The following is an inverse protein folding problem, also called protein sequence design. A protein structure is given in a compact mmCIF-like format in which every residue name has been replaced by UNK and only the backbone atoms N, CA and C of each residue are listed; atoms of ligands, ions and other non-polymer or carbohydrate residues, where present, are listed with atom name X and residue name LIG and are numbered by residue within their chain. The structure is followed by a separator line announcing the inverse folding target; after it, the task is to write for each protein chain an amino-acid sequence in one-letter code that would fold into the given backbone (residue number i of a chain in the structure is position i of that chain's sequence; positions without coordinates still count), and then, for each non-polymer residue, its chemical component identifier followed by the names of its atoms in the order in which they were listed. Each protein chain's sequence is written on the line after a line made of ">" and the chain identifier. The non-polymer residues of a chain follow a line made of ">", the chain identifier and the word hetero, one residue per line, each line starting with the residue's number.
data_IF_195121541628
#
_entry.id   IF_195121541628
#
_cell.length_a   1.000
_cell.length_b   1.000
_cell.length_c   1.000
_cell.angle_alpha   90.00
_cell.angle_beta   90.00
_cell.angle_gamma   90.00
#
_symmetry.space_group_name_H-M   'P 1'
#
loop_
_entity.id
_entity.type
_entity.pdbx_description
1 polymer ?
#
# COMPACT_ATOMS: atom_id res chain seq x y z
N UNK A 1 10.89 -26.11 -26.79
CA UNK A 1 10.41 -25.31 -26.09
C UNK A 1 10.66 -23.83 -25.28
N UNK A 2 9.98 -23.18 -25.63
CA UNK A 2 10.09 -22.41 -24.82
C UNK A 2 10.28 -21.93 -23.10
N UNK A 3 11.26 -22.02 -22.57
CA UNK A 3 11.65 -22.19 -21.07
C UNK A 3 10.76 -20.82 -20.01
N UNK A 4 10.78 -20.06 -20.87
CA UNK A 4 10.06 -18.77 -20.26
C UNK A 4 8.98 -18.46 -20.82
N UNK A 5 7.87 -17.95 -19.75
CA UNK A 5 6.70 -17.15 -20.34
C UNK A 5 6.22 -15.69 -20.55
N UNK A 6 5.94 -15.12 -21.50
CA UNK A 6 6.69 -13.60 -21.84
C UNK A 6 5.22 -12.77 -21.12
N UNK A 7 5.10 -12.44 -20.03
CA UNK A 7 4.27 -11.65 -18.77
C UNK A 7 3.96 -10.14 -19.82
N UNK A 8 2.56 -10.15 -20.40
CA UNK A 8 2.05 -9.03 -20.54
C UNK A 8 1.88 -8.14 -20.26
N UNK A 9 1.68 -6.73 -21.05
CA UNK A 9 2.04 -5.31 -20.15
C UNK A 9 1.06 -5.39 -19.23
N UNK A 10 1.20 -4.87 -18.25
CA UNK A 10 0.74 -4.76 -16.80
C UNK A 10 -0.43 -5.75 -16.11
N UNK A 11 0.84 -6.87 -16.50
CA UNK A 11 0.24 -8.23 -15.52
C UNK A 11 1.25 -8.13 -14.31
N UNK A 12 0.80 -8.47 -13.51
CA UNK A 12 0.95 -7.99 -11.62
C UNK A 12 2.20 -9.19 -11.61
N UNK A 13 3.30 -8.74 -10.65
CA UNK A 13 4.24 -9.43 -10.50
C UNK A 13 4.35 -9.81 -9.29
N UNK A 14 4.10 -10.95 -8.41
CA UNK A 14 3.74 -11.97 -8.70
C UNK A 14 2.54 -11.46 -9.45
N UNK A 15 1.86 -12.38 -10.51
CA UNK A 15 0.41 -13.08 -10.31
C UNK A 15 -0.47 -13.13 -9.39
N UNK A 16 -0.64 -11.99 -8.87
CA UNK A 16 -1.28 -12.71 -7.39
C UNK A 16 -2.33 -11.04 -7.12
N UNK A 17 -2.84 -11.24 -7.10
CA UNK A 17 -3.83 -9.80 -6.42
C UNK A 17 -3.61 -8.58 -5.54
N UNK A 18 -2.44 -9.14 -4.76
CA UNK A 18 -1.57 -8.29 -4.12
C UNK A 18 -0.21 -7.62 -4.65
N UNK A 19 0.01 -7.85 -5.48
CA UNK A 19 1.04 -7.85 -6.64
C UNK A 19 1.54 -6.69 -6.94
N UNK A 20 2.60 -5.71 -6.72
CA UNK A 20 2.80 -4.72 -6.45
C UNK A 20 3.55 -4.18 -7.97
N UNK A 21 4.27 -5.11 -8.47
CA UNK A 21 5.14 -4.95 -10.10
C UNK A 21 4.10 -5.09 -10.82
N UNK A 22 4.50 -4.34 -11.86
CA UNK A 22 3.64 -4.94 -12.93
C UNK A 22 4.78 -5.00 -14.15
N UNK A 23 4.00 -5.92 -15.02
CA UNK A 23 5.22 -5.99 -16.86
C UNK A 23 4.72 -5.09 -17.38
N UNK A 24 6.31 -4.68 -17.79
CA UNK A 24 6.96 -3.69 -19.02
C UNK A 24 7.83 -4.43 -20.13
N UNK A 25 7.27 -5.31 -20.89
CA UNK A 25 8.21 -6.66 -21.41
C UNK A 25 9.17 -5.76 -22.37
N UNK A 26 8.70 -4.60 -22.75
CA UNK A 26 9.43 -4.43 -24.22
C UNK A 26 10.31 -2.68 -23.79
N UNK A 27 11.08 -2.20 -24.83
CA UNK A 27 11.58 -0.71 -24.41
C UNK A 27 10.98 0.10 -24.94
N UNK A 28 9.72 -0.38 -25.07
CA UNK A 28 9.09 0.51 -25.69
C UNK A 28 7.89 0.84 -24.52
N UNK A 29 7.43 -0.46 -24.12
CA UNK A 29 6.60 0.27 -22.78
C UNK A 29 7.21 0.54 -21.85
N UNK A 30 8.62 0.23 -21.68
CA UNK A 30 9.19 1.34 -20.85
C UNK A 30 9.02 2.69 -20.98
N UNK A 31 9.73 2.92 -22.15
CA UNK A 31 9.54 4.82 -22.56
C UNK A 31 8.53 5.34 -22.31
N UNK A 32 7.30 4.34 -22.96
CA UNK A 32 5.87 4.73 -22.78
C UNK A 32 5.57 5.02 -21.44
N UNK A 33 5.68 4.51 -20.37
CA UNK A 33 5.58 4.40 -18.94
C UNK A 33 6.11 5.82 -18.72
N UNK A 34 6.98 5.91 -18.80
CA UNK A 34 8.40 6.81 -18.40
C UNK A 34 7.41 8.42 -18.89
N UNK A 35 7.00 8.47 -20.42
CA UNK A 35 6.55 9.17 -20.87
C UNK A 35 5.10 9.72 -20.79
N UNK A 36 4.53 8.59 -19.67
CA UNK A 36 2.97 9.03 -19.69
C UNK A 36 2.00 9.03 -20.73
N UNK A 37 2.65 7.88 -22.03
CA UNK A 37 1.88 7.50 -22.56
C UNK A 37 0.46 6.71 -22.34
N UNK A 38 -0.60 7.17 -22.98
CA UNK A 38 -1.89 6.66 -22.43
C UNK A 38 -2.07 5.10 -22.96
N UNK A 39 -1.68 4.99 -24.23
CA UNK A 39 -1.89 3.59 -24.26
C UNK A 39 -0.60 2.73 -24.04
N UNK A 40 0.07 3.19 -23.18
CA UNK A 40 0.88 2.07 -21.89
C UNK A 40 -0.23 2.19 -20.73
N UNK A 41 -0.12 3.30 -19.82
CA UNK A 41 -0.23 3.74 -18.67
C UNK A 41 -1.76 3.37 -18.37
N UNK A 42 -2.70 2.88 -19.15
CA UNK A 42 -4.06 2.38 -19.10
C UNK A 42 -3.91 0.71 -18.55
N UNK A 43 -2.75 0.16 -19.08
CA UNK A 43 -2.55 -1.09 -18.59
C UNK A 43 -2.07 -1.74 -17.47
N UNK A 44 -1.46 -0.01 -16.55
CA UNK A 44 -0.79 -0.34 -15.08
C UNK A 44 -2.18 -0.24 -13.95
N UNK A 45 -2.14 -1.52 -13.70
CA UNK A 45 -3.30 -1.95 -12.33
C UNK A 45 -2.62 -2.09 -10.94
N UNK A 46 -1.17 -2.16 -11.09
CA UNK A 46 -0.51 -1.97 -9.97
C UNK A 46 1.02 -1.32 -10.12
N UNK A 47 1.67 -0.76 -9.32
CA UNK A 47 3.06 -0.25 -9.58
C UNK A 47 3.55 0.35 -7.89
N UNK A 48 4.75 -0.25 -8.03
CA UNK A 48 5.66 0.31 -6.78
C UNK A 48 6.25 1.25 -6.75
N UNK A 49 6.54 2.44 -6.25
CA UNK A 49 6.50 2.19 -4.86
C UNK A 49 5.02 3.18 -4.88
N UNK A 50 4.00 2.19 -5.41
CA UNK A 50 2.37 2.70 -5.17
C UNK A 50 1.75 3.54 -5.63
N UNK A 51 2.31 3.95 -7.19
CA UNK A 51 1.71 4.86 -7.71
C UNK A 51 0.24 4.88 -7.77
N UNK A 52 0.08 3.54 -8.34
CA UNK A 52 -1.59 3.45 -8.09
C UNK A 52 -2.29 3.19 -6.66
N UNK A 53 -3.10 3.62 -5.96
CA UNK A 53 -3.60 2.97 -4.98
C UNK A 53 -4.21 1.96 -5.32
N UNK A 54 -4.38 0.94 -4.51
CA UNK A 54 -4.82 -0.07 -4.94
C UNK A 54 -6.29 -0.52 -4.42
N UNK A 55 -6.87 -0.92 -5.65
CA UNK A 55 -8.39 -1.18 -5.25
C UNK A 55 -9.39 -1.32 -4.39
N UNK A 56 -8.74 -2.11 -3.11
CA UNK A 56 -9.31 -2.69 -2.50
C UNK A 56 -9.29 -1.22 -1.34
N UNK A 57 -8.26 -0.57 -1.05
CA UNK A 57 -7.71 0.20 -0.24
C UNK A 57 -9.26 1.24 -0.57
N UNK A 58 -9.29 1.93 -2.19
CA UNK A 58 -10.42 2.70 -2.61
C UNK A 58 -11.48 2.49 -2.02
N UNK A 59 -12.29 0.89 -2.06
CA UNK A 59 -13.07 0.39 -1.93
C UNK A 59 -13.66 0.51 -0.22
N UNK A 60 -12.36 -0.09 0.33
CA UNK A 60 -12.24 -0.11 1.60
C UNK A 60 -12.98 1.36 2.74
N UNK A 61 -12.05 2.55 1.89
CA UNK A 61 -11.87 4.00 1.93
C UNK A 61 -13.97 4.34 1.58
N UNK A 62 -13.96 4.02 0.53
CA UNK A 62 -15.46 4.38 0.13
C UNK A 62 -16.65 3.43 1.06
N UNK A 63 -16.25 2.73 1.28
CA UNK A 63 -17.60 2.14 2.61
C UNK A 63 -17.52 2.88 3.72
N UNK A 64 -16.17 2.82 4.11
CA UNK A 64 -15.80 3.80 5.51
C UNK A 64 -16.81 4.96 5.83
N UNK A 65 -15.79 5.79 4.53
CA UNK A 65 -16.99 7.16 4.24
C UNK A 65 -18.30 7.09 4.67
N UNK A 66 -19.31 6.07 3.91
CA UNK A 66 -20.47 5.39 3.89
C UNK A 66 -21.20 5.21 5.00
N UNK A 67 -20.56 4.57 5.80
CA UNK A 67 -20.96 3.84 7.10
C UNK A 67 -20.81 4.77 8.22
N UNK A 68 -20.22 5.99 8.16
CA UNK A 68 -19.70 7.36 8.61
C UNK A 68 -20.61 8.69 8.31
N UNK A 69 -21.57 8.62 6.91
CA UNK A 69 -21.78 9.16 6.86
C UNK A 69 -21.44 10.66 6.83
N UNK A 70 -20.48 10.50 5.89
CA UNK A 70 -18.98 11.31 5.28
C UNK A 70 -18.98 11.48 4.17
N UNK A 71 -20.26 11.65 3.73
CA UNK A 71 -20.81 12.44 2.40
C UNK A 71 -19.68 13.71 1.59
N UNK A 72 -19.46 13.36 0.32
CA UNK A 72 -18.28 15.08 0.27
C UNK A 72 -17.03 15.21 1.01
N UNK A 73 -17.06 13.82 1.31
CA UNK A 73 -15.20 13.60 2.04
C UNK A 73 -14.08 13.02 1.36
N UNK A 74 -12.92 12.94 1.57
CA UNK A 74 -12.03 12.14 1.07
C UNK A 74 -11.38 11.37 1.96
N UNK A 75 -11.34 10.00 1.96
CA UNK A 75 -10.34 9.31 3.43
C UNK A 75 -9.29 8.78 2.25
N UNK A 76 -7.68 9.15 3.40
CA UNK A 76 -6.51 8.02 3.07
C UNK A 76 -6.58 7.63 4.09
N UNK A 77 -6.21 5.87 3.63
CA UNK A 77 -5.75 5.15 5.00
C UNK A 77 -4.18 4.93 5.34
N UNK A 78 -4.42 4.24 6.76
CA UNK A 78 -3.04 4.79 7.06
C UNK A 78 -2.59 2.82 7.21
N UNK A 79 -1.24 3.02 7.52
CA UNK A 79 -0.53 1.52 7.86
C UNK A 79 -0.78 1.33 9.63
N UNK A 80 -1.17 2.69 10.52
CA UNK A 80 -1.11 2.44 11.41
C UNK A 80 -1.59 4.15 11.98
N UNK A 81 -1.90 4.04 13.12
CA UNK A 81 -2.40 5.90 14.22
C UNK A 81 -1.76 7.02 14.00
N UNK A 82 -0.01 6.40 14.41
CA UNK A 82 1.79 7.16 14.00
C UNK A 82 1.66 7.64 12.37
N UNK A 83 1.30 6.68 11.84
CA UNK A 83 1.24 7.18 9.98
C UNK A 83 0.24 8.24 9.78
N UNK A 84 -1.34 8.28 10.81
CA UNK A 84 -2.34 9.16 10.36
C UNK A 84 -1.82 10.11 11.23
N UNK A 85 -1.15 10.29 11.93
CA UNK A 85 -1.17 11.77 12.72
C UNK A 85 0.26 12.26 11.89
N UNK A 86 0.78 11.83 11.30
CA UNK A 86 1.86 12.38 10.61
C UNK A 86 1.64 12.94 9.54
N UNK A 87 0.79 11.99 8.62
CA UNK A 87 -0.41 12.77 7.39
C UNK A 87 -1.21 13.73 8.05
N UNK A 88 -1.83 14.13 9.14
CA UNK A 88 -2.47 15.01 9.27
C UNK A 88 -1.68 16.08 9.56
N UNK A 89 -0.49 15.99 10.46
CA UNK A 89 0.40 16.93 10.87
C UNK A 89 0.43 17.61 9.74
N UNK A 90 1.09 16.36 8.16
CA UNK A 90 1.16 16.72 7.19
C UNK A 90 0.26 17.49 6.04
N UNK A 91 -0.74 17.15 6.34
CA UNK A 91 -2.07 18.32 5.73
C UNK A 91 -2.30 19.54 6.15
N UNK A 92 -2.05 19.80 7.74
CA UNK A 92 -3.06 20.51 8.20
C UNK A 92 -4.42 20.87 8.46
N UNK A 93 -4.93 21.82 8.83
CA UNK A 93 -6.26 22.10 8.35
C UNK A 93 -6.69 21.99 7.03
N UNK A 94 -8.33 21.11 6.49
CA UNK A 94 -8.93 20.91 7.62
C UNK A 94 -8.99 18.82 8.16
N UNK A 95 -7.48 18.62 7.70
CA UNK A 95 -7.70 17.21 8.41
C UNK A 95 -7.78 16.88 9.43
N UNK A 96 -8.34 15.64 9.47
CA UNK A 96 -8.94 14.96 10.98
C UNK A 96 -8.65 13.40 10.74
N UNK A 97 -8.07 13.09 11.51
CA UNK A 97 -7.93 11.44 11.75
C UNK A 97 -9.49 10.99 12.15
N UNK A 98 -9.31 9.33 11.60
CA UNK A 98 -10.78 8.79 11.65
C UNK A 98 -10.89 8.62 13.12
N UNK A 99 -12.15 8.73 13.10
CA UNK A 99 -12.79 7.85 14.83
C UNK A 99 -11.78 6.31 15.13
N UNK A 100 -11.29 6.63 16.75
CA UNK A 100 -10.63 5.89 17.07
C UNK A 100 -11.14 4.47 17.28
N UNK A 101 -12.47 4.24 17.31
CA UNK A 101 -13.88 3.08 17.26
C UNK A 101 -13.63 2.50 15.61
N UNK A 102 -13.15 3.43 14.68
CA UNK A 102 -13.18 3.14 13.23
C UNK A 102 -12.04 1.59 12.81
N UNK A 103 -13.00 0.90 11.74
CA UNK A 103 -12.01 -0.44 12.00
C UNK A 103 -10.84 -0.07 11.22
N UNK A 104 -10.41 0.87 10.70
CA UNK A 104 -9.31 1.08 9.89
C UNK A 104 -8.76 2.66 10.24
N UNK A 105 -7.89 2.70 10.19
CA UNK A 105 -6.57 4.53 10.88
C UNK A 105 -6.49 4.71 9.23
N UNK A 106 -6.85 6.29 9.46
CA UNK A 106 -6.61 7.15 8.67
C UNK A 106 -6.89 8.00 8.57
N UNK A 107 -7.16 9.45 7.59
CA UNK A 107 -7.26 10.86 7.67
C UNK A 107 -8.43 11.55 6.30
N UNK A 108 -9.23 11.98 7.06
CA UNK A 108 -10.20 12.55 6.39
C UNK A 108 -10.27 13.79 6.50
N UNK A 109 -11.10 14.38 5.17
CA UNK A 109 -11.00 15.98 5.41
C UNK A 109 -12.21 16.41 3.69
N UNK A 110 -12.71 17.22 3.75
CA UNK A 110 -13.45 17.83 2.78
C UNK A 110 -12.76 17.18 1.57
N UNK A 111 -13.64 16.77 0.15
CA UNK A 111 -13.03 16.48 -1.35
C UNK A 111 -12.29 17.77 -1.84
N UNK A 112 -11.05 17.37 -1.96
CA UNK A 112 -10.51 18.30 -2.44
C UNK A 112 -8.70 17.63 -2.91
N UNK A 113 -8.81 18.19 -4.36
CA UNK A 113 -7.86 17.54 -5.24
C UNK A 113 -6.26 17.88 -4.67
N UNK A 114 -5.96 19.23 -4.49
CA UNK A 114 -4.69 19.48 -4.15
C UNK A 114 -4.39 18.77 -2.54
N UNK A 115 -5.04 18.59 -1.53
CA UNK A 115 -5.07 17.64 -0.43
C UNK A 115 -5.03 16.42 -0.86
N UNK A 116 -5.84 15.96 -2.21
CA UNK A 116 -5.71 14.81 -2.20
C UNK A 116 -4.88 14.11 -2.83
N UNK A 117 -3.76 14.95 -3.45
CA UNK A 117 -2.52 15.15 -4.15
C UNK A 117 -1.59 15.01 -3.12
N UNK A 118 -1.24 15.71 -2.29
CA UNK A 118 -0.60 15.98 -1.51
C UNK A 118 -0.44 14.80 -0.71
N UNK A 119 -1.78 14.18 0.08
CA UNK A 119 -1.77 13.29 1.01
C UNK A 119 -1.24 11.57 -0.15
N UNK A 120 -1.67 11.60 -0.69
CA UNK A 120 -1.00 10.55 -2.19
C UNK A 120 0.38 10.69 -1.83
N UNK A 121 0.77 11.87 -2.32
CA UNK A 121 2.57 11.72 -2.47
C UNK A 121 3.40 11.39 -0.83
N UNK A 122 2.62 12.10 -0.47
CA UNK A 122 3.39 11.63 1.40
C UNK A 122 3.08 10.25 1.76
N UNK A 123 1.93 9.87 1.42
CA UNK A 123 1.73 8.19 1.88
C UNK A 123 3.21 7.45 0.78
N UNK A 124 2.93 7.91 -0.05
CA UNK A 124 3.76 7.17 -1.10
C UNK A 124 5.25 7.11 -1.04
N UNK A 125 5.83 8.32 -0.36
CA UNK A 125 7.24 8.52 -0.44
C UNK A 125 7.10 8.46 1.26
N UNK A 126 6.35 8.06 2.06
CA UNK A 126 6.57 7.34 3.48
C UNK A 126 6.23 5.99 3.24
N UNK A 127 5.69 5.89 2.46
CA UNK A 127 5.62 4.21 2.95
C UNK A 127 4.61 3.25 3.94
N UNK A 128 3.83 4.57 3.84
CA UNK A 128 2.96 4.82 4.91
C UNK A 128 1.17 4.37 4.19
N UNK A 129 0.69 3.80 3.78
CA UNK A 129 -0.62 3.33 2.89
C UNK A 129 -0.93 2.46 3.88
N UNK A 130 -2.11 1.43 3.72
CA UNK A 130 -3.13 0.44 4.53
C UNK A 130 -2.25 -0.66 3.25
N UNK A 131 -1.64 -1.86 3.72
CA UNK A 131 -1.95 -2.52 3.38
C UNK A 131 -3.01 -3.12 2.57
N UNK A 132 -2.67 -3.99 1.05
CA UNK A 132 -3.92 -4.27 0.25
C UNK A 132 -4.85 -5.88 0.81
N UNK A 133 -3.99 -6.07 1.95
CA UNK A 133 -4.43 -7.34 2.73
C UNK A 133 -5.05 -6.87 3.73
N UNK A 134 -4.68 -5.66 4.28
CA UNK A 134 -5.78 -5.14 5.47
C UNK A 134 -6.76 -4.65 5.23
N UNK A 135 -6.63 -3.93 3.77
CA UNK A 135 -7.97 -3.86 3.02
C UNK A 135 -9.09 -4.97 2.92
N UNK A 136 -8.51 -6.14 1.86
CA UNK A 136 -8.79 -7.45 1.98
C UNK A 136 -9.62 -7.78 3.08
N UNK A 137 -9.08 -7.88 4.37
CA UNK A 137 -9.60 -9.11 5.82
C UNK A 137 -10.62 -7.36 6.48
N UNK A 138 -10.55 -6.48 5.71
CA UNK A 138 -11.57 -5.37 6.25
C UNK A 138 -12.99 -5.77 5.66
N UNK A 139 -12.68 -6.03 4.18
CA UNK A 139 -13.92 -5.82 3.41
C UNK A 139 -14.94 -7.50 3.44
N UNK A 140 -13.80 -7.93 3.61
CA UNK A 140 -14.71 -9.70 4.03
C UNK A 140 -15.58 -9.28 4.80
N UNK A 141 -14.47 -8.63 6.17
CA UNK A 141 -15.12 -8.60 7.43
C UNK A 141 -16.68 -8.09 7.71
N UNK A 142 -16.73 -6.67 6.61
CA UNK A 142 -18.08 -6.03 6.36
C UNK A 142 -18.91 -6.63 5.61
N UNK A 143 -18.71 -7.80 4.64
CA UNK A 143 -19.40 -8.15 3.40
C UNK A 143 -19.71 -7.76 2.16
N UNK A 144 -18.50 -6.59 2.22
CA UNK A 144 -18.09 -6.28 1.05
C UNK A 144 -17.47 -6.80 0.40
N UNK A 145 -16.83 -8.33 0.15
CA UNK A 145 -16.09 -9.45 -0.34
C UNK A 145 -16.77 -10.31 0.05
N UNK A 146 -16.86 -11.60 -1.05
CA UNK A 146 -16.82 -12.71 -0.82
C UNK A 146 -15.73 -13.46 -1.02
N UNK A 147 -15.94 -14.24 0.13
CA UNK A 147 -14.62 -15.57 0.02
C UNK A 147 -13.57 -16.15 -1.25
N UNK A 148 -14.67 -15.93 -2.85
CA UNK A 148 -13.87 -16.08 -3.81
C UNK A 148 -13.41 -15.12 -4.26
N UNK A 149 -13.57 -13.93 -4.30
CA UNK A 149 -12.71 -13.01 -3.92
C UNK A 149 -11.79 -12.57 -3.67
N UNK A 150 -11.61 -12.92 -2.22
CA UNK A 150 -9.87 -12.32 -1.53
C UNK A 150 -8.91 -13.93 -2.41
N UNK A 151 -7.73 -13.17 -2.21
CA UNK A 151 -6.93 -14.57 -2.02
C UNK A 151 -6.35 -15.14 -1.05
N UNK A 152 -6.30 -16.61 -1.24
CA UNK A 152 -5.53 -17.22 0.03
C UNK A 152 -4.32 -17.26 0.13
N UNK A 153 -4.02 -16.99 1.32
CA UNK A 153 -3.11 -16.79 1.68
C UNK A 153 -2.59 -18.46 3.27
N UNK A 154 -1.11 -18.89 2.18
CA UNK A 154 -0.75 -19.55 3.42
C UNK A 154 -0.42 -18.83 4.82
N UNK A 155 -0.86 -19.56 6.12
CA UNK A 155 -0.73 -19.27 7.14
C UNK A 155 1.02 -19.90 7.22
N UNK A 156 1.42 -19.27 8.59
CA UNK A 156 2.43 -19.37 9.25
C UNK A 156 2.35 -19.70 10.46
N UNK A 157 2.53 -20.99 10.81
CA UNK A 157 2.32 -21.10 12.33
C UNK A 157 3.31 -21.05 12.88
N UNK A 158 3.28 -19.66 14.16
CA UNK A 158 4.12 -19.76 15.34
C UNK A 158 4.69 -17.99 14.99
N UNK A 159 5.40 -17.38 15.65
CA UNK A 159 6.00 -16.11 15.82
C UNK A 159 6.89 -15.13 14.17
N UNK A 160 5.67 -14.72 13.15
CA UNK A 160 5.88 -14.65 11.99
C UNK A 160 7.57 -13.63 12.21
N UNK A 161 7.41 -12.52 12.81
CA UNK A 161 8.60 -11.76 12.89
C UNK A 161 9.75 -12.43 12.89
N UNK A 162 9.54 -12.99 14.06
CA UNK A 162 11.15 -14.04 14.35
C UNK A 162 11.76 -15.26 13.20
N UNK A 163 10.81 -15.41 12.51
CA UNK A 163 11.29 -16.06 11.78
C UNK A 163 11.55 -15.33 10.55
N UNK A 164 11.15 -14.20 10.23
CA UNK A 164 11.61 -13.27 8.83
C UNK A 164 12.79 -12.64 8.88
N UNK A 165 13.22 -12.51 10.20
CA UNK A 165 14.23 -11.81 11.02
C UNK A 165 15.32 -12.53 11.01
N UNK A 166 15.12 -13.53 11.56
CA UNK A 166 16.29 -15.00 11.27
C UNK A 166 16.74 -14.99 10.01
N UNK A 167 15.42 -15.30 9.10
CA UNK A 167 16.18 -15.60 7.92
C UNK A 167 16.89 -14.50 7.24
N UNK A 168 16.44 -13.50 7.35
CA UNK A 168 17.07 -12.27 6.59
C UNK A 168 18.73 -11.68 7.13
N UNK A 169 18.90 -12.19 8.65
CA UNK A 169 20.13 -12.31 9.21
C UNK A 169 21.03 -12.87 8.72
N UNK A 170 20.63 -14.56 8.53
CA UNK A 170 21.95 -15.68 7.26
C UNK A 170 22.21 -14.98 6.68
N UNK A 171 21.67 -14.05 5.88
CA UNK A 171 22.53 -13.37 4.43
C UNK A 171 23.57 -12.84 4.66
N UNK A 172 23.96 -12.40 6.23
CA UNK A 172 24.73 -11.22 6.31
C UNK A 172 25.84 -11.96 7.34
N UNK A 173 26.88 -11.76 7.42
CA UNK A 173 28.64 -12.50 8.04
C UNK A 173 28.37 -11.90 9.21
N UNK A 174 27.61 -10.57 9.87
CA UNK A 174 28.04 -10.02 11.48
C UNK A 174 26.43 -9.49 11.89
N UNK A 175 25.45 -10.07 11.38
CA UNK A 175 23.97 -9.67 11.62
C UNK A 175 23.77 -10.59 12.38
N UNK A 176 22.64 -10.63 13.71
CA UNK A 176 21.73 -11.40 14.67
C UNK A 176 20.55 -11.13 13.94
N UNK A 177 19.44 -11.59 14.54
CA UNK A 177 18.04 -11.54 14.08
C UNK A 177 18.00 -10.16 15.16
N UNK A 178 18.33 -9.82 15.97
CA UNK A 178 18.21 -8.53 17.06
C UNK A 178 18.61 -7.56 16.26
N UNK A 179 19.77 -7.28 15.34
CA UNK A 179 19.92 -6.34 14.11
C UNK A 179 18.53 -6.35 13.07
N UNK A 180 17.78 -6.85 12.77
CA UNK A 180 17.04 -6.95 12.01
C UNK A 180 16.05 -6.18 12.51
N UNK A 181 15.11 -5.16 11.39
CA UNK A 181 14.21 -4.38 11.72
C UNK A 181 13.37 -4.43 11.40
N UNK A 182 11.92 -4.83 11.56
CA UNK A 182 10.72 -4.69 10.71
C UNK A 182 10.16 -3.14 10.02
N UNK A 183 9.55 -2.97 9.08
CA UNK A 183 9.04 -1.98 8.73
C UNK A 183 7.60 -2.20 7.51
N UNK A 184 7.01 -1.81 7.66
CA UNK A 184 6.14 -1.67 6.56
C UNK A 184 6.05 -1.81 5.66
N UNK A 185 6.87 -1.01 4.99
CA UNK A 185 7.66 -1.27 3.44
C UNK A 185 8.73 -0.70 3.53
N UNK A 186 9.61 -1.10 2.33
CA UNK A 186 10.97 -0.37 2.23
C UNK A 186 11.14 1.29 2.38
N UNK A 187 10.25 2.01 1.95
CA UNK A 187 10.10 3.29 2.01
C UNK A 187 9.59 3.54 3.42
N UNK A 188 9.14 2.88 4.14
CA UNK A 188 8.75 3.37 5.73
C UNK A 188 10.07 3.44 6.46
N UNK A 189 10.82 2.15 6.17
CA UNK A 189 12.63 1.87 6.92
C UNK A 189 13.19 3.39 6.43
N UNK A 190 13.19 3.79 5.73
CA UNK A 190 13.93 4.75 4.89
C UNK A 190 13.71 5.91 5.81
N UNK A 191 12.18 6.19 5.82
CA UNK A 191 11.48 7.64 6.14
C UNK A 191 11.22 7.48 7.84
N UNK A 192 11.90 6.66 8.71
CA UNK A 192 11.88 5.60 10.07
C UNK A 192 13.55 6.44 10.09
N UNK A 193 14.24 5.71 9.37
CA UNK A 193 16.30 6.31 9.69
C UNK A 193 15.95 7.77 9.13
N UNK A 194 15.66 8.50 8.30
CA UNK A 194 15.40 9.92 7.89
C UNK A 194 15.45 10.95 9.11
N UNK A 195 14.15 10.71 10.42
CA UNK A 195 13.53 11.33 11.12
C UNK A 195 14.07 11.10 12.70
N UNK A 196 15.24 9.73 12.61
CA UNK A 196 16.01 9.73 13.79
C UNK A 196 17.50 10.51 13.34
N UNK A 197 17.86 10.70 12.37
CA UNK A 197 19.44 11.39 11.99
C UNK A 197 18.78 13.00 11.43
N UNK A 198 17.21 13.57 11.32
CA UNK A 198 17.44 14.84 11.04
C UNK A 198 16.85 15.34 12.30
#
# INVERSE_FOLDING_TARGET
>A
MSVFTHLPLGQRIPASLHGVSASLPTMRDVIGYEEKDPEITKHMTSGYPRFVVHPFAKKAGAHLLGSLGLAGHAVWLTSSIRAAEQLRRHLGEPAKLLPTDAALTGVIFPEDAALSSRAKTFLQHGGMFLSSREAEDYLLRVGELTADQAQDEKSFEGYAPANVKGHVARFYQHAAATDVFLATSGMSAIAATFRVVA
#
